data_IF_587315784360
#
_entry.id   IF_587315784360
#
_cell.length_a   1.000
_cell.length_b   1.000
_cell.length_c   1.000
_cell.angle_alpha   90.00
_cell.angle_beta   90.00
_cell.angle_gamma   90.00
#
_symmetry.space_group_name_H-M   'P 1'
#
loop_
_entity.id
_entity.type
_entity.pdbx_description
1 polymer ?
#
# COMPACT_ATOMS: atom_id res chain seq x y z
N UNK A 1 16.12 -5.72 -10.65
CA UNK A 1 15.10 -4.96 -10.74
C UNK A 1 14.43 -5.82 -10.57
N UNK A 2 13.39 -5.42 -10.04
CA UNK A 2 11.92 -5.85 -9.45
C UNK A 2 10.39 -5.15 -10.19
N UNK A 3 9.44 -5.61 -10.49
CA UNK A 3 8.05 -4.97 -10.95
C UNK A 3 7.10 -6.06 -10.48
N UNK A 4 6.07 -5.33 -10.49
CA UNK A 4 4.70 -5.99 -9.37
C UNK A 4 3.39 -5.54 -10.19
N UNK A 5 2.39 -6.26 -10.18
CA UNK A 5 1.20 -5.98 -10.20
C UNK A 5 0.09 -6.42 -9.40
N UNK A 6 -0.68 -5.84 -8.16
CA UNK A 6 -1.69 -6.73 -8.16
C UNK A 6 -2.83 -6.06 -7.70
N UNK A 7 -4.26 -6.56 -7.62
CA UNK A 7 -5.85 -6.33 -7.43
C UNK A 7 -6.23 -7.00 -5.68
N UNK A 8 -6.42 -5.95 -5.24
CA UNK A 8 -7.57 -6.87 -3.79
C UNK A 8 -8.73 -5.48 -3.93
N UNK A 9 -9.50 -6.86 -3.55
CA UNK A 9 -11.09 -6.95 -3.72
C UNK A 9 -11.19 -6.39 -2.51
N UNK A 10 -12.58 -5.40 -2.38
CA UNK A 10 -12.81 -4.86 -1.16
C UNK A 10 -13.56 -5.82 0.13
N UNK A 11 -12.86 -5.29 1.42
CA UNK A 11 -13.01 -6.10 2.30
C UNK A 11 -14.41 -6.12 2.90
N UNK A 12 -15.19 -4.84 2.23
CA UNK A 12 -16.62 -4.61 2.96
C UNK A 12 -17.57 -4.48 1.70
N UNK A 13 -18.70 -5.11 1.57
CA UNK A 13 -19.38 -4.38 0.54
C UNK A 13 -19.69 -2.58 0.41
N UNK A 14 -20.37 -1.95 -0.41
CA UNK A 14 -20.27 -0.79 -0.89
C UNK A 14 -21.38 0.29 0.37
N UNK A 15 -22.51 -0.69 0.49
CA UNK A 15 -23.40 -0.26 1.46
C UNK A 15 -22.38 -0.31 3.59
N UNK A 16 -21.29 -1.20 3.45
CA UNK A 16 -21.19 -0.76 4.86
C UNK A 16 -19.69 0.03 4.90
N UNK A 17 -19.70 0.35 3.84
CA UNK A 17 -18.13 1.36 3.62
C UNK A 17 -18.44 3.32 4.35
N UNK A 18 -17.73 3.27 5.21
CA UNK A 18 -17.30 4.55 5.94
C UNK A 18 -16.81 5.18 5.57
N UNK A 19 -16.99 6.56 6.37
CA UNK A 19 -15.71 7.57 5.72
C UNK A 19 -14.69 7.42 6.15
N UNK A 20 -14.41 7.34 7.82
CA UNK A 20 -13.45 6.58 9.00
C UNK A 20 -12.53 5.68 8.05
N UNK A 21 -13.11 4.78 7.12
CA UNK A 21 -12.00 3.58 6.60
C UNK A 21 -12.44 3.36 5.31
N UNK A 22 -12.68 4.04 4.61
CA UNK A 22 -12.57 4.38 2.72
C UNK A 22 -12.16 3.50 2.50
N UNK A 23 -12.77 2.22 2.34
CA UNK A 23 -11.50 0.60 1.95
C UNK A 23 -12.63 0.23 0.88
N UNK A 24 -12.30 0.12 -0.62
CA UNK A 24 -13.10 -0.21 -1.73
C UNK A 24 -12.07 -1.00 -2.38
N UNK A 25 -12.07 -1.26 -3.64
CA UNK A 25 -11.30 -2.37 -4.79
C UNK A 25 -10.00 -1.19 -5.26
N UNK A 26 -8.92 -1.61 -5.22
CA UNK A 26 -7.45 -1.29 -5.50
C UNK A 26 -6.50 -2.13 -6.19
N UNK A 27 -6.06 -0.99 -6.94
CA UNK A 27 -5.01 -1.61 -8.08
C UNK A 27 -3.49 -1.49 -7.45
N UNK A 28 -2.62 -2.13 -7.08
CA UNK A 28 -1.31 -1.56 -6.89
C UNK A 28 -0.46 -2.19 -7.96
N UNK A 29 0.65 -1.21 -8.00
CA UNK A 29 1.68 -1.10 -9.06
C UNK A 29 2.95 -1.09 -8.55
N UNK A 30 3.58 -1.48 -8.17
CA UNK A 30 5.42 -1.46 -7.69
C UNK A 30 6.65 -1.88 -8.46
N UNK A 31 7.64 -1.10 -8.42
CA UNK A 31 8.97 -1.27 -9.08
C UNK A 31 9.96 -1.07 -7.98
N UNK A 32 11.06 -1.89 -8.30
CA UNK A 32 12.28 -1.47 -7.30
C UNK A 32 13.41 -2.02 -8.04
N UNK A 33 14.62 -1.62 -7.33
CA UNK A 33 16.23 -2.00 -7.53
C UNK A 33 17.03 -1.92 -6.14
N UNK A 34 17.74 -3.18 -6.79
CA UNK A 34 18.95 -2.87 -5.43
C UNK A 34 19.67 -2.77 -6.51
N UNK A 35 20.87 -2.37 -5.79
CA UNK A 35 22.49 -1.94 -6.02
C UNK A 35 23.28 -2.30 -5.11
N UNK A 36 23.66 -3.41 -5.18
CA UNK A 36 25.09 -4.18 -3.99
C UNK A 36 26.48 -2.82 -3.89
N UNK A 37 26.42 -2.40 -3.33
CA UNK A 37 27.76 -1.39 -2.54
C UNK A 37 28.82 -2.36 -2.78
N UNK A 38 29.05 -3.32 -2.21
CA UNK A 38 29.97 -4.30 -1.88
C UNK A 38 29.35 -5.67 -1.90
N UNK A 39 30.29 -6.61 -1.14
CA UNK A 39 30.38 -7.96 -1.05
C UNK A 39 29.02 -8.48 -0.17
N UNK A 40 29.03 -7.25 1.22
CA UNK A 40 28.61 -8.22 2.00
C UNK A 40 27.06 -6.86 2.42
N UNK A 41 26.97 -5.68 1.58
CA UNK A 41 26.19 -4.37 1.70
C UNK A 41 25.15 -4.31 0.38
N UNK A 42 24.39 -4.36 0.52
CA UNK A 42 23.07 -3.69 -0.51
C UNK A 42 22.36 -2.71 0.26
N UNK A 43 21.82 -2.12 -1.46
CA UNK A 43 20.88 -0.87 -1.21
C UNK A 43 19.92 -0.89 -1.82
N UNK A 44 18.73 -1.14 -1.42
CA UNK A 44 17.64 -1.09 -2.13
C UNK A 44 16.79 -0.19 -2.33
N UNK A 45 15.94 0.67 -3.30
CA UNK A 45 14.74 1.27 -3.27
C UNK A 45 13.53 0.65 -4.17
N UNK A 46 12.51 0.87 -3.37
CA UNK A 46 11.12 0.68 -4.11
C UNK A 46 10.48 1.76 -4.28
N UNK A 47 9.53 2.05 -5.48
CA UNK A 47 8.02 2.51 -5.16
C UNK A 47 7.08 1.60 -5.74
N UNK A 48 6.03 2.40 -4.99
CA UNK A 48 5.09 1.44 -5.22
C UNK A 48 3.43 2.65 -5.17
N UNK A 49 2.73 2.08 -5.91
CA UNK A 49 1.58 3.16 -6.12
C UNK A 49 -0.15 1.59 -6.07
N UNK A 50 -0.71 2.39 -5.09
CA UNK A 50 -2.13 2.07 -4.74
C UNK A 50 -3.28 2.56 -5.26
N UNK A 51 -3.85 2.29 -6.26
CA UNK A 51 -4.94 3.28 -6.88
C UNK A 51 -6.21 2.92 -6.10
N UNK A 52 -6.94 3.46 -5.85
CA UNK A 52 -8.18 3.29 -5.18
C UNK A 52 -8.84 3.96 -5.90
N UNK A 53 -9.76 3.05 -6.58
CA UNK A 53 -11.25 3.96 -7.67
C UNK A 53 -11.94 4.31 -6.83
N UNK A 54 -13.17 4.74 -7.88
CA UNK A 54 -14.00 5.22 -6.90
C UNK A 54 -14.66 4.95 -5.72
N UNK A 55 -14.58 5.24 -4.40
CA UNK A 55 -15.23 4.80 -3.69
C UNK A 55 -16.75 5.44 -3.22
N UNK A 56 -17.80 5.14 -3.16
CA UNK A 56 -19.02 5.88 -2.32
C UNK A 56 -19.02 4.93 -1.06
N UNK A 57 -19.51 6.20 -0.29
CA UNK A 57 -19.86 5.80 1.05
C UNK A 57 -21.00 6.84 1.48
N UNK A 58 -22.06 5.86 1.89
CA UNK A 58 -22.90 6.28 2.47
C UNK A 58 -23.51 5.67 3.66
N UNK A 59 -23.52 6.39 4.90
CA UNK A 59 -23.56 5.63 6.18
C UNK A 59 -24.64 6.99 7.19
N UNK A 60 -25.15 5.72 7.59
CA UNK A 60 -26.33 6.41 8.82
C UNK A 60 -25.77 6.21 10.31
N UNK A 61 -25.81 7.06 10.96
CA UNK A 61 -25.39 6.76 12.88
C UNK A 61 -26.44 6.22 13.55
N UNK A 62 -26.45 5.04 13.42
CA UNK A 62 -27.23 4.52 14.72
C UNK A 62 -27.80 5.30 15.75
N UNK A 63 -27.32 5.84 16.27
CA UNK A 63 -27.46 6.57 16.99
C UNK A 63 -28.65 8.14 17.18
N UNK A 64 -28.10 9.00 16.15
CA UNK A 64 -28.74 9.71 15.77
C UNK A 64 -29.60 9.87 14.85
N UNK A 65 -29.59 9.34 13.78
CA UNK A 65 -30.28 8.87 12.27
C UNK A 65 -29.81 9.66 11.72
N UNK A 66 -28.70 10.53 11.44
CA UNK A 66 -27.99 11.46 10.88
C UNK A 66 -27.01 10.58 9.69
N UNK A 67 -27.72 10.65 8.66
CA UNK A 67 -27.08 10.17 7.24
C UNK A 67 -25.97 11.32 6.57
N UNK A 68 -24.77 10.56 6.43
CA UNK A 68 -23.89 11.00 5.62
C UNK A 68 -23.60 10.46 4.51
N UNK A 69 -23.41 10.69 2.94
CA UNK A 69 -23.34 10.56 2.13
C UNK A 69 -22.48 11.28 1.01
N UNK A 70 -21.56 10.96 0.11
CA UNK A 70 -20.55 11.42 -0.26
C UNK A 70 -19.22 10.43 -1.19
N UNK A 71 -18.66 10.54 -1.95
CA UNK A 71 -17.84 9.80 -2.71
C UNK A 71 -15.92 10.18 -2.35
N UNK A 72 -15.09 9.47 -2.89
CA UNK A 72 -14.10 9.60 -3.15
C UNK A 72 -13.52 8.77 -4.40
N UNK A 73 -13.69 10.28 -5.05
CA UNK A 73 -13.07 10.02 -7.01
C UNK A 73 -11.60 9.89 -7.18
N UNK A 74 -10.69 8.63 -7.90
CA UNK A 74 -9.82 8.47 -8.36
C UNK A 74 -8.68 8.93 -6.92
N UNK A 75 -8.74 8.34 -6.06
CA UNK A 75 -7.70 8.41 -4.90
C UNK A 75 -6.29 7.49 -5.24
N UNK A 76 -5.20 8.01 -4.50
CA UNK A 76 -4.21 7.35 -5.29
C UNK A 76 -3.32 7.16 -3.65
N UNK A 77 -2.28 6.26 -2.98
CA UNK A 77 -1.50 6.32 -2.49
C UNK A 77 -0.03 6.19 -2.51
N UNK A 78 0.85 6.70 -2.48
CA UNK A 78 2.19 6.49 -3.29
C UNK A 78 3.05 5.97 -1.71
N UNK A 79 3.89 5.02 -1.95
CA UNK A 79 5.02 4.84 -0.89
C UNK A 79 6.25 4.49 -1.90
N UNK A 80 7.36 5.41 -1.00
CA UNK A 80 8.66 5.02 -1.27
C UNK A 80 9.41 4.22 -0.28
N UNK A 81 10.29 3.55 -0.62
CA UNK A 81 11.15 2.90 0.60
C UNK A 81 12.67 2.55 0.35
N UNK A 82 13.08 3.06 1.12
CA UNK A 82 14.76 2.50 1.06
C UNK A 82 15.05 1.80 2.25
N UNK A 83 15.94 0.91 1.91
CA UNK A 83 16.58 -0.02 2.35
C UNK A 83 17.96 -0.84 2.09
N UNK A 84 18.48 -0.84 3.84
CA UNK A 84 19.56 -1.30 3.19
C UNK A 84 19.83 -2.79 4.16
N UNK A 85 20.78 -3.61 3.22
CA UNK A 85 21.22 -4.86 3.77
C UNK A 85 22.70 -5.23 4.18
N UNK A 86 22.93 -5.63 5.42
CA UNK A 86 24.38 -5.72 5.99
C UNK A 86 24.81 -7.13 6.48
N UNK A 87 25.32 -7.58 5.97
CA UNK A 87 25.81 -9.25 6.28
C UNK A 87 27.30 -8.87 6.83
N UNK A 88 27.23 -9.07 8.10
CA UNK A 88 28.27 -10.02 8.89
C UNK A 88 29.22 -11.67 8.88
N UNK A 89 30.38 -11.48 8.58
CA UNK A 89 30.62 -13.16 8.51
C UNK A 89 31.59 -12.95 10.18
N UNK A 90 31.71 -13.62 10.96
CA UNK A 90 32.57 -14.21 11.37
C UNK A 90 33.08 -14.64 11.26
N UNK A 91 34.84 -14.45 11.57
CA UNK A 91 35.95 -15.06 11.23
C UNK A 91 35.53 -16.49 11.32
N UNK A 92 36.41 -17.33 10.38
CA UNK A 92 36.57 -19.31 10.99
C UNK A 92 37.71 -18.55 11.46
N UNK A 93 37.68 -18.84 12.91
CA UNK A 93 39.13 -19.13 13.51
C UNK A 93 39.33 -20.85 12.30
N UNK A 94 40.48 -20.19 12.33
CA UNK A 94 41.67 -21.45 11.68
C UNK A 94 42.46 -22.02 12.80
#
# INVERSE_FOLDING_TARGET
MTVGVAYDSSAVSDGNRTFTVPMGESWRIAAGATYALNKVTDINVNWAMVWLRGMPADQTKPTSGTRTSGQFDNAWIQAVTGNMTWRFECPATE
#
